data_IF_477485483103
#
_entry.id   IF_477485483103
#
_cell.length_a   1.000
_cell.length_b   1.000
_cell.length_c   1.000
_cell.angle_alpha   90.00
_cell.angle_beta   90.00
_cell.angle_gamma   90.00
#
_symmetry.space_group_name_H-M   'P 1'
#
loop_
_entity.id
_entity.type
_entity.pdbx_description
1 polymer ?
#
# COMPACT_ATOMS: atom_id res chain seq x y z
N UNK A 1 27.00 -11.83 28.14
CA UNK A 1 26.37 -13.64 28.16
C UNK A 1 25.25 -13.71 27.75
N UNK A 2 25.33 -13.36 26.01
CA UNK A 2 23.81 -13.66 25.72
C UNK A 2 23.41 -14.77 24.87
N UNK A 3 22.88 -15.98 25.14
CA UNK A 3 22.52 -17.07 24.66
C UNK A 3 22.87 -16.94 23.04
N UNK A 4 23.62 -18.35 22.93
CA UNK A 4 23.94 -18.94 21.28
C UNK A 4 22.66 -19.45 20.59
N UNK A 5 21.98 -18.49 20.22
CA UNK A 5 20.71 -19.22 19.97
C UNK A 5 20.76 -19.49 18.07
N UNK A 6 20.62 -20.92 17.59
CA UNK A 6 20.81 -21.39 16.47
C UNK A 6 19.87 -21.07 15.75
N UNK A 7 19.83 -20.24 14.71
CA UNK A 7 18.45 -19.45 14.39
C UNK A 7 18.61 -20.67 12.86
N UNK A 8 17.59 -21.84 12.94
CA UNK A 8 17.37 -22.91 12.44
C UNK A 8 16.04 -22.32 11.42
N UNK A 9 15.91 -22.14 9.46
CA UNK A 9 15.28 -21.84 8.87
C UNK A 9 14.30 -22.93 8.57
N UNK A 10 12.90 -23.32 8.25
CA UNK A 10 12.34 -24.52 8.06
C UNK A 10 13.08 -25.07 6.47
N UNK A 11 13.22 -25.80 6.19
CA UNK A 11 13.73 -25.88 4.84
C UNK A 11 15.34 -25.98 4.17
N UNK A 12 16.31 -25.62 5.26
CA UNK A 12 17.75 -25.02 4.98
C UNK A 12 18.68 -26.27 6.07
N UNK A 13 19.02 -27.24 5.56
CA UNK A 13 19.89 -28.02 6.12
C UNK A 13 21.45 -27.64 6.95
N UNK A 14 21.56 -26.20 6.88
CA UNK A 14 22.60 -25.33 7.12
C UNK A 14 21.81 -24.61 8.53
N UNK A 15 22.34 -24.65 9.38
CA UNK A 15 22.50 -24.15 11.26
C UNK A 15 23.42 -22.88 11.08
N UNK A 16 23.44 -21.81 11.54
CA UNK A 16 24.13 -20.33 11.71
C UNK A 16 24.22 -20.29 13.01
N UNK A 17 25.09 -20.09 13.78
CA UNK A 17 25.12 -19.20 14.96
C UNK A 17 24.74 -18.22 14.58
N UNK A 18 24.26 -16.89 15.91
CA UNK A 18 23.95 -15.04 16.11
C UNK A 18 25.17 -14.81 15.69
N UNK A 19 26.77 -14.98 16.23
CA UNK A 19 27.64 -14.26 15.76
C UNK A 19 28.27 -14.38 14.41
N UNK A 20 27.77 -15.74 13.67
CA UNK A 20 28.04 -15.79 12.32
C UNK A 20 27.31 -15.19 11.74
N UNK A 21 26.17 -15.19 11.79
CA UNK A 21 25.03 -14.34 10.56
C UNK A 21 25.70 -12.92 10.95
N UNK A 22 26.03 -12.25 11.84
CA UNK A 22 26.43 -10.59 12.10
C UNK A 22 27.84 -10.50 11.35
N UNK A 23 28.44 -11.60 11.42
CA UNK A 23 29.82 -11.44 10.65
C UNK A 23 29.24 -11.31 8.70
N UNK A 24 28.69 -12.53 8.64
CA UNK A 24 28.28 -12.44 7.47
C UNK A 24 27.41 -11.53 6.95
N UNK A 25 26.57 -11.03 7.64
CA UNK A 25 25.52 -9.99 7.67
C UNK A 25 27.03 -8.33 7.10
N UNK A 26 28.19 -8.19 7.50
CA UNK A 26 28.84 -7.34 7.65
C UNK A 26 29.87 -7.94 6.58
N UNK A 27 30.39 -8.99 6.21
CA UNK A 27 30.73 -9.14 4.96
C UNK A 27 30.21 -9.42 3.60
N UNK A 28 29.04 -9.12 3.55
CA UNK A 28 27.86 -8.60 2.62
C UNK A 28 27.73 -7.64 2.33
N UNK A 29 28.05 -6.62 3.21
CA UNK A 29 28.37 -5.14 2.97
C UNK A 29 29.69 -4.63 2.56
N UNK A 30 30.79 -5.51 2.20
CA UNK A 30 32.50 -5.46 1.65
C UNK A 30 33.19 -4.84 2.58
N UNK A 31 32.79 -4.68 4.31
CA UNK A 31 33.83 -4.27 5.17
C UNK A 31 34.99 -4.95 5.25
N UNK A 32 36.54 -4.33 5.54
CA UNK A 32 37.40 -5.61 5.68
C UNK A 32 37.27 -5.97 7.15
N UNK A 33 37.98 -7.32 7.35
CA UNK A 33 38.01 -7.44 8.44
C UNK A 33 38.47 -6.92 9.66
N UNK A 34 39.09 -6.06 9.44
CA UNK A 34 39.66 -5.03 10.42
C UNK A 34 38.46 -4.14 11.13
N UNK A 35 37.77 -3.89 10.06
CA UNK A 35 36.56 -2.93 10.49
C UNK A 35 35.03 -3.71 11.09
N UNK A 36 35.29 -4.69 10.52
CA UNK A 36 34.23 -5.49 11.31
C UNK A 36 34.55 -5.98 12.64
N UNK A 37 35.41 -6.25 12.51
CA UNK A 37 36.34 -6.72 14.22
C UNK A 37 35.93 -5.35 15.16
N UNK A 38 36.39 -4.28 14.98
CA UNK A 38 35.91 -2.75 15.58
C UNK A 38 33.91 -2.63 15.74
N UNK A 39 32.86 -3.19 14.35
CA UNK A 39 31.74 -2.77 14.90
C UNK A 39 30.95 -3.63 15.69
N UNK A 40 31.82 -5.37 15.68
CA UNK A 40 31.57 -5.88 16.47
C UNK A 40 31.81 -5.72 17.95
N UNK A 41 32.82 -5.23 18.29
CA UNK A 41 33.81 -5.37 19.45
C UNK A 41 34.44 -6.20 19.75
N UNK A 42 35.01 -7.12 18.76
CA UNK A 42 35.48 -8.56 18.98
C UNK A 42 37.23 -8.23 18.26
N UNK A 43 38.11 -9.34 18.31
CA UNK A 43 39.67 -9.23 17.66
C UNK A 43 39.06 -9.86 16.14
N UNK A 44 39.93 -9.48 15.07
CA UNK A 44 40.49 -9.37 13.90
C UNK A 44 40.77 -11.26 14.05
N UNK A 45 41.45 -11.30 14.60
CA UNK A 45 41.10 -12.92 14.70
C UNK A 45 39.83 -14.17 15.01
N UNK A 46 38.99 -13.34 15.50
CA UNK A 46 37.80 -13.69 15.71
C UNK A 46 37.09 -13.86 14.79
N UNK A 47 36.76 -12.69 13.78
CA UNK A 47 36.01 -12.82 12.80
C UNK A 47 36.79 -13.49 11.72
N UNK A 48 38.31 -13.59 11.23
CA UNK A 48 38.86 -14.59 10.65
C UNK A 48 38.27 -16.19 10.61
N UNK A 49 38.26 -16.34 12.17
CA UNK A 49 37.78 -17.28 12.62
C UNK A 49 36.35 -18.29 12.48
N UNK A 50 35.15 -17.12 12.35
CA UNK A 50 33.74 -17.00 11.92
C UNK A 50 33.63 -17.05 10.18
N UNK A 51 34.48 -16.27 10.09
CA UNK A 51 34.67 -16.23 8.38
C UNK A 51 35.03 -18.07 7.65
N UNK A 52 36.07 -18.94 8.16
CA UNK A 52 36.20 -20.17 8.26
C UNK A 52 34.95 -21.14 8.95
N UNK A 53 34.30 -20.77 9.57
CA UNK A 53 33.08 -21.72 9.87
C UNK A 53 31.69 -21.47 9.15
N UNK A 54 31.60 -19.64 8.80
CA UNK A 54 30.74 -19.88 7.25
C UNK A 54 30.69 -20.14 6.45
N UNK A 55 32.36 -20.24 5.83
CA UNK A 55 32.37 -21.07 4.19
C UNK A 55 32.61 -22.76 4.73
N UNK A 56 32.79 -22.77 5.51
CA UNK A 56 32.99 -24.63 6.14
C UNK A 56 31.12 -25.10 5.73
N UNK A 57 30.01 -24.47 6.59
CA UNK A 57 29.01 -24.47 6.51
C UNK A 57 28.58 -24.32 5.50
N UNK A 58 28.65 -23.20 4.67
CA UNK A 58 27.99 -23.05 3.43
C UNK A 58 28.52 -23.63 1.80
N UNK A 59 29.53 -24.57 2.41
CA UNK A 59 30.23 -25.71 1.43
C UNK A 59 30.99 -24.79 0.10
N UNK A 60 31.68 -23.23 0.41
CA UNK A 60 32.48 -22.53 -0.44
C UNK A 60 32.96 -21.80 -0.15
N UNK A 61 34.38 -21.51 -0.92
CA UNK A 61 35.27 -21.13 -0.68
C UNK A 61 36.08 -19.69 -0.89
N UNK A 62 34.82 -19.26 -1.33
CA UNK A 62 34.87 -17.17 -1.02
C UNK A 62 33.96 -16.51 -0.51
N UNK A 63 34.66 -14.90 -0.24
CA UNK A 63 34.18 -14.52 0.45
C UNK A 63 32.22 -14.06 -0.20
N UNK A 64 32.59 -13.68 -1.66
CA UNK A 64 31.63 -13.76 -2.94
C UNK A 64 30.60 -14.95 -2.66
N UNK A 65 31.12 -16.02 -3.04
CA UNK A 65 30.03 -17.32 -2.67
C UNK A 65 29.39 -17.07 -1.45
N UNK A 66 30.25 -16.93 -0.46
CA UNK A 66 29.29 -17.19 0.79
C UNK A 66 28.00 -16.06 0.82
N UNK A 67 28.07 -15.02 0.46
CA UNK A 67 27.53 -14.52 0.53
C UNK A 67 26.17 -14.39 -0.17
N UNK A 68 26.47 -14.76 -1.67
CA UNK A 68 25.63 -15.38 -2.54
C UNK A 68 25.04 -16.77 -2.22
N UNK A 69 25.50 -17.20 -1.37
CA UNK A 69 24.84 -18.82 -0.91
C UNK A 69 24.36 -18.38 0.20
N UNK A 70 24.24 -17.33 0.76
CA UNK A 70 23.83 -17.07 1.94
C UNK A 70 22.24 -16.17 1.65
N UNK A 71 22.40 -15.53 0.37
CA UNK A 71 21.30 -14.96 -0.37
C UNK A 71 20.30 -16.49 -0.41
N UNK A 72 20.98 -16.93 -1.31
CA UNK A 72 20.08 -17.96 -1.74
C UNK A 72 19.22 -19.17 -0.84
N UNK A 73 19.69 -19.11 0.09
CA UNK A 73 19.34 -19.61 1.41
C UNK A 73 18.34 -18.52 2.63
N UNK A 74 18.64 -17.64 2.32
CA UNK A 74 17.44 -16.33 2.21
C UNK A 74 18.14 -16.51 4.61
N UNK A 75 19.08 -16.38 4.68
CA UNK A 75 20.27 -15.73 6.00
C UNK A 75 19.90 -14.32 6.01
N UNK A 76 20.02 -13.71 4.55
CA UNK A 76 19.69 -12.05 4.89
C UNK A 76 18.14 -11.41 5.05
N UNK A 77 17.92 -11.34 6.25
CA UNK A 77 16.79 -10.77 6.60
C UNK A 77 16.10 -9.72 5.97
N UNK A 78 14.53 -9.84 5.60
CA UNK A 78 13.94 -8.89 4.78
C UNK A 78 13.71 -8.31 5.89
N UNK A 79 14.41 -6.86 6.21
CA UNK A 79 14.32 -6.00 6.63
C UNK A 79 12.63 -5.57 6.67
N UNK A 80 12.37 -5.64 8.23
CA UNK A 80 10.92 -4.96 8.37
C UNK A 80 11.10 -3.86 8.71
N UNK A 81 10.30 -2.53 8.18
CA UNK A 81 10.14 -1.66 8.51
C UNK A 81 10.56 -1.10 9.94
N UNK A 82 11.31 -0.77 10.68
CA UNK A 82 11.70 -0.29 11.79
C UNK A 82 11.42 1.18 11.53
N UNK A 83 10.31 2.11 12.10
CA UNK A 83 10.33 3.61 12.34
C UNK A 83 11.59 3.77 13.35
N UNK A 84 12.53 4.84 12.35
CA UNK A 84 13.29 5.83 12.81
C UNK A 84 13.27 7.04 12.55
N UNK A 85 13.16 7.81 12.82
CA UNK A 85 13.19 9.39 12.51
C UNK A 85 14.58 9.77 11.74
N UNK A 86 14.63 10.04 10.54
CA UNK A 86 15.53 11.06 10.18
C UNK A 86 15.21 11.22 8.36
N UNK A 87 14.73 12.01 8.14
CA UNK A 87 14.24 12.59 6.48
C UNK A 87 14.56 11.33 5.17
N UNK A 88 13.64 10.48 5.08
CA UNK A 88 13.34 9.63 4.10
C UNK A 88 13.29 9.46 2.97
N UNK A 89 13.94 10.95 2.50
CA UNK A 89 13.62 10.79 0.95
C UNK A 89 14.44 9.37 0.08
N UNK A 90 13.54 9.50 -0.95
CA UNK A 90 13.72 8.24 -1.41
C UNK A 90 15.15 8.43 -2.00
N UNK A 91 15.69 7.71 -2.15
CA UNK A 91 17.39 7.75 -2.72
C UNK A 91 17.13 7.84 -4.17
N UNK A 92 16.42 7.26 -4.85
CA UNK A 92 16.19 7.11 -6.31
C UNK A 92 14.64 6.91 -6.88
N UNK A 93 14.03 8.24 -7.38
CA UNK A 93 12.81 8.16 -7.93
C UNK A 93 12.99 7.64 -9.25
N UNK A 94 12.06 6.28 -9.16
CA UNK A 94 11.67 5.81 -10.32
C UNK A 94 10.34 6.06 -11.44
N UNK A 95 10.54 7.51 -12.72
CA UNK A 95 9.52 7.28 -13.09
C UNK A 95 9.19 6.59 -14.26
N UNK A 96 7.86 6.30 -14.26
CA UNK A 96 7.41 5.08 -15.41
C UNK A 96 6.50 5.55 -16.15
N UNK A 97 6.53 6.21 -17.46
CA UNK A 97 5.49 6.64 -18.10
C UNK A 97 6.00 6.79 -19.67
N UNK A 98 4.78 6.99 -20.54
CA UNK A 98 4.69 7.71 -21.78
C UNK A 98 5.08 8.79 -21.80
N UNK A 99 5.62 9.27 -22.81
CA UNK A 99 6.04 10.72 -23.09
C UNK A 99 4.54 11.68 -23.25
N UNK A 100 4.61 12.58 -22.15
CA UNK A 100 3.38 13.43 -21.96
C UNK A 100 3.73 14.98 -21.10
N UNK A 101 3.61 15.36 -21.40
CA UNK A 101 3.15 17.05 -20.42
C UNK A 101 3.13 17.25 -19.31
N UNK A 102 2.28 15.93 -18.94
CA UNK A 102 2.65 15.40 -17.10
C UNK A 102 4.18 14.99 -17.18
N UNK A 103 4.18 13.95 -17.75
CA UNK A 103 5.67 13.27 -17.26
C UNK A 103 7.01 14.48 -17.23
N UNK A 104 6.91 15.24 -18.03
CA UNK A 104 7.53 16.67 -18.46
C UNK A 104 7.47 17.51 -17.22
N UNK A 105 6.78 17.85 -16.65
CA UNK A 105 6.19 18.60 -15.62
C UNK A 105 6.67 17.51 -14.15
N UNK A 106 6.32 15.85 -14.06
CA UNK A 106 6.67 15.61 -12.77
C UNK A 106 8.27 15.78 -12.71
N UNK A 107 9.07 15.60 -13.98
CA UNK A 107 10.86 15.53 -14.18
C UNK A 107 11.15 16.42 -13.93
N UNK A 108 10.88 18.17 -14.10
CA UNK A 108 11.09 19.11 -13.95
C UNK A 108 11.03 19.47 -12.20
N UNK A 109 10.03 18.71 -11.84
CA UNK A 109 9.60 19.20 -10.08
C UNK A 109 10.73 18.35 -9.56
N UNK A 110 11.30 16.98 -10.46
CA UNK A 110 12.22 16.07 -9.45
C UNK A 110 13.68 16.85 -9.58
N UNK A 111 14.05 17.61 -10.49
CA UNK A 111 15.01 18.14 -10.99
C UNK A 111 14.94 19.20 -9.83
N UNK A 112 13.88 20.24 -9.67
CA UNK A 112 14.05 21.29 -9.19
C UNK A 112 14.36 21.28 -7.46
N UNK A 113 13.14 19.88 -7.42
CA UNK A 113 13.56 19.69 -5.80
C UNK A 113 15.16 19.00 -5.33
N UNK A 114 15.93 18.90 -6.09
CA UNK A 114 17.11 17.73 -6.14
C UNK A 114 17.12 16.48 -6.30
N UNK A 115 15.74 15.48 -6.60
CA UNK A 115 15.72 14.33 -6.05
C UNK A 115 16.02 13.60 -7.13
N UNK A 116 16.84 12.37 -7.06
CA UNK A 116 17.40 11.92 -8.03
C UNK A 116 16.37 10.76 -8.30
N UNK A 117 16.67 10.82 -9.88
CA UNK A 117 15.63 9.92 -10.50
C UNK A 117 15.59 9.24 -11.96
N UNK A 118 15.29 8.32 -12.55
CA UNK A 118 15.49 7.69 -13.89
C UNK A 118 14.14 7.41 -14.72
N UNK A 119 13.98 7.79 -15.58
CA UNK A 119 12.76 8.03 -16.02
C UNK A 119 13.30 6.30 -17.25
N UNK A 120 12.27 5.40 -16.78
CA UNK A 120 12.18 4.24 -17.33
C UNK A 120 11.03 4.05 -18.44
N UNK A 121 11.29 3.63 -19.80
CA UNK A 121 10.27 3.06 -20.62
C UNK A 121 9.98 1.62 -20.88
N UNK A 122 10.66 0.80 -20.45
CA UNK A 122 10.52 -0.63 -20.04
C UNK A 122 11.31 -1.34 -19.21
N UNK A 123 10.56 -2.33 -18.08
CA UNK A 123 11.66 -2.94 -17.48
C UNK A 123 12.50 -3.96 -17.58
N UNK A 124 12.36 -4.54 -18.96
CA UNK A 124 13.40 -5.45 -19.71
C UNK A 124 14.74 -4.63 -19.60
N UNK A 125 15.89 -3.63 -19.34
CA UNK A 125 16.40 -2.59 -19.39
C UNK A 125 17.02 -2.12 -17.87
N UNK A 126 15.78 -2.87 -17.04
CA UNK A 126 16.10 -2.14 -15.43
C UNK A 126 16.36 -3.29 -14.15
N UNK A 127 17.02 -4.49 -14.60
CA UNK A 127 17.37 -5.71 -14.05
C UNK A 127 18.30 -4.89 -12.78
N UNK A 128 18.83 -3.83 -13.33
CA UNK A 128 19.76 -3.61 -11.89
C UNK A 128 19.43 -2.77 -10.62
N UNK A 129 18.26 -2.47 -10.78
CA UNK A 129 17.25 -1.89 -9.88
C UNK A 129 17.27 -2.72 -8.54
N UNK A 130 16.70 -4.31 -8.74
CA UNK A 130 16.54 -5.21 -7.41
C UNK A 130 17.74 -5.44 -7.04
N UNK A 131 19.33 -5.00 -7.43
CA UNK A 131 20.81 -4.70 -6.62
C UNK A 131 20.79 -3.52 -5.93
N UNK A 132 19.96 -2.50 -6.21
CA UNK A 132 19.72 -1.70 -5.13
C UNK A 132 19.58 -1.65 -3.94
N UNK A 133 20.40 -1.36 -2.39
CA UNK A 133 20.04 -1.17 -1.36
C UNK A 133 19.21 -0.13 -0.86
N UNK A 134 19.21 0.55 -0.98
CA UNK A 134 18.20 1.66 -1.04
C UNK A 134 16.78 2.17 -0.98
N UNK A 135 16.25 3.02 -0.58
CA UNK A 135 14.71 3.29 -0.49
C UNK A 135 14.35 3.79 -1.83
N UNK A 136 13.60 2.84 -2.71
CA UNK A 136 13.10 2.91 -4.24
C UNK A 136 11.57 3.66 -4.06
N UNK A 137 11.18 4.75 -5.02
CA UNK A 137 10.11 5.15 -4.83
C UNK A 137 9.76 5.28 -6.47
N UNK A 138 8.43 4.64 -6.77
CA UNK A 138 7.57 4.46 -8.09
C UNK A 138 6.80 5.28 -8.13
N UNK A 139 6.91 6.44 -10.05
CA UNK A 139 6.10 7.07 -10.35
C UNK A 139 5.01 6.92 -11.25
N UNK A 140 4.20 6.34 -11.19
CA UNK A 140 3.41 6.10 -12.60
C UNK A 140 2.58 7.06 -12.93
N UNK A 141 2.57 7.20 -14.32
CA UNK A 141 1.56 8.70 -14.86
C UNK A 141 0.30 7.64 -15.69
N UNK A 142 -0.60 8.08 -15.50
CA UNK A 142 -1.57 7.38 -15.95
C UNK A 142 -1.59 5.64 -16.23
N UNK A 143 -1.52 5.37 -15.31
CA UNK A 143 -0.86 3.88 -15.37
C UNK A 143 -2.32 2.71 -15.98
N UNK A 144 -1.71 1.88 -16.61
CA UNK A 144 -2.03 0.69 -17.53
C UNK A 144 -1.84 -0.26 -16.94
N UNK A 145 -2.55 -1.64 -16.77
CA UNK A 145 -2.66 -2.85 -15.92
C UNK A 145 -0.93 -3.23 -16.05
N UNK A 146 -0.62 -2.98 -17.00
CA UNK A 146 0.86 -3.70 -17.65
C UNK A 146 2.09 -2.77 -16.75
N UNK A 147 1.89 -1.73 -16.64
CA UNK A 147 2.73 -0.68 -15.69
C UNK A 147 3.04 -1.16 -14.31
N UNK A 148 1.71 -1.57 -13.08
CA UNK A 148 2.00 -2.22 -12.20
C UNK A 148 2.80 -3.27 -12.04
N UNK A 149 3.28 -4.43 -13.39
CA UNK A 149 4.26 -4.83 -13.06
C UNK A 149 5.82 -4.27 -12.28
N UNK A 150 6.25 -2.96 -12.53
CA UNK A 150 7.75 -2.68 -12.19
C UNK A 150 7.07 -2.16 -10.56
N UNK A 151 6.48 -1.54 -10.07
CA UNK A 151 6.61 -1.34 -8.50
C UNK A 151 6.28 -2.51 -7.83
N UNK A 152 5.94 -4.00 -8.59
CA UNK A 152 5.03 -5.32 -7.98
C UNK A 152 6.72 -5.89 -7.92
N UNK A 153 7.47 -5.75 -9.24
CA UNK A 153 8.55 -6.53 -9.27
C UNK A 153 9.82 -6.02 -8.02
N UNK A 154 9.71 -5.13 -7.99
CA UNK A 154 10.46 -4.12 -6.87
C UNK A 154 10.34 -4.27 -5.48
N UNK A 155 8.88 -4.32 -5.65
CA UNK A 155 8.51 -4.10 -3.91
C UNK A 155 8.26 -2.18 -3.64
N UNK A 156 8.44 -1.91 -4.64
CA UNK A 156 8.60 -0.10 -4.44
C UNK A 156 7.34 0.20 -3.79
N UNK A 157 7.34 1.21 -2.75
CA UNK A 157 5.99 2.25 -2.73
C UNK A 157 5.46 2.78 -4.22
N UNK A 158 4.69 3.15 -4.32
CA UNK A 158 3.73 4.11 -5.43
C UNK A 158 3.00 4.92 -5.43
N UNK A 159 4.01 6.43 -6.20
CA UNK A 159 2.97 7.17 -6.47
C UNK A 159 1.78 7.27 -7.46
N UNK A 160 0.90 7.68 -8.36
CA UNK A 160 0.05 7.65 -8.98
C UNK A 160 -0.27 9.22 -9.47
N UNK A 161 0.34 9.80 -10.73
CA UNK A 161 -0.25 11.08 -11.05
C UNK A 161 -1.10 10.95 -11.98
N UNK A 162 -2.04 11.35 -11.84
CA UNK A 162 -3.23 11.52 -12.55
C UNK A 162 -3.16 13.19 -14.01
N UNK A 163 -3.12 12.48 -14.94
CA UNK A 163 -3.35 13.85 -16.10
C UNK A 163 -4.66 14.42 -15.98
N UNK A 164 -5.63 13.95 -15.67
CA UNK A 164 -7.28 14.39 -15.86
C UNK A 164 -7.61 14.41 -14.36
N UNK A 165 -8.32 15.21 -13.92
CA UNK A 165 -9.37 14.77 -11.97
C UNK A 165 -9.57 13.81 -12.18
N UNK A 166 -8.98 12.69 -11.01
CA UNK A 166 -9.10 11.59 -10.36
C UNK A 166 -10.64 11.13 -10.11
N UNK A 167 -11.36 10.46 -10.80
CA UNK A 167 -12.87 10.05 -10.17
C UNK A 167 -12.35 8.76 -8.85
N UNK A 168 -13.74 7.91 -8.87
CA UNK A 168 -13.80 6.81 -7.50
C UNK A 168 -13.28 5.61 -8.10
N UNK A 169 -13.50 5.85 -9.50
CA UNK A 169 -12.73 4.47 -9.71
C UNK A 169 -11.60 4.20 -10.16
N UNK A 170 -10.64 5.33 -10.44
CA UNK A 170 -9.67 5.59 -10.66
C UNK A 170 -8.61 5.50 -9.25
N UNK A 171 -9.13 5.97 -8.31
CA UNK A 171 -8.39 5.80 -7.07
C UNK A 171 -8.76 4.46 -6.74
N UNK A 172 -9.95 4.15 -6.76
CA UNK A 172 -10.16 2.59 -6.04
C UNK A 172 -9.06 1.64 -6.81
N UNK A 173 -8.90 1.41 -8.05
CA UNK A 173 -8.08 0.84 -8.91
C UNK A 173 -6.24 1.37 -8.72
N UNK A 174 -6.21 2.36 -8.18
CA UNK A 174 -4.85 2.88 -8.35
C UNK A 174 -4.22 2.45 -6.58
N UNK A 175 -5.52 2.17 -5.39
CA UNK A 175 -4.93 1.76 -3.99
C UNK A 175 -4.95 0.61 -4.23
N UNK A 176 -6.11 -0.76 -4.98
CA UNK A 176 -6.46 -1.98 -4.98
C UNK A 176 -4.77 -2.64 -5.47
N UNK A 177 -4.08 -1.73 -6.68
CA UNK A 177 -3.02 -2.10 -6.79
C UNK A 177 -1.82 -1.71 -6.41
N UNK A 178 -2.23 -1.28 -5.10
CA UNK A 178 -1.05 -0.87 -3.99
C UNK A 178 -0.44 0.63 -4.02
N UNK A 179 -0.77 1.31 -5.06
CA UNK A 179 -0.60 3.02 -4.86
C UNK A 179 -0.68 3.40 -3.17
N UNK A 180 0.50 4.06 -2.94
CA UNK A 180 0.36 4.44 -1.37
C UNK A 180 0.65 6.52 -1.44
N UNK A 181 0.62 7.10 -3.19
CA UNK A 181 0.04 8.55 -3.31
C UNK A 181 -0.57 8.23 -4.14
N UNK A 182 -1.28 9.23 -4.56
CA UNK A 182 -2.18 10.01 -5.36
C UNK A 182 -2.02 11.44 -6.00
N UNK A 183 -1.75 11.98 -6.89
CA UNK A 183 -2.01 13.13 -7.20
C UNK A 183 -2.52 13.82 -8.23
N UNK A 184 -3.17 15.17 -8.74
CA UNK A 184 -3.34 15.38 -10.04
C UNK A 184 -2.67 16.20 -10.87
N UNK A 185 -2.39 16.29 -11.70
CA UNK A 185 -1.12 16.87 -12.69
C UNK A 185 -1.41 18.43 -12.05
N UNK A 186 -2.39 19.56 -11.89
CA UNK A 186 -1.99 20.65 -11.18
C UNK A 186 -1.45 20.94 -10.30
N UNK A 187 -1.62 19.83 -9.08
CA UNK A 187 -0.98 19.66 -7.95
C UNK A 187 0.67 19.26 -7.78
N UNK A 188 0.56 18.46 -8.67
CA UNK A 188 2.18 18.27 -9.58
C UNK A 188 3.04 19.59 -8.72
N UNK A 189 3.37 20.26 -8.02
CA UNK A 189 4.36 21.19 -7.15
C UNK A 189 5.15 21.17 -6.01
N UNK A 190 5.84 22.20 -5.69
CA UNK A 190 7.09 21.98 -4.88
C UNK A 190 6.90 20.52 -3.53
N UNK A 191 6.31 20.46 -3.13
CA UNK A 191 6.30 18.78 -1.96
C UNK A 191 6.10 18.11 -2.26
N UNK A 192 6.41 17.61 -3.80
CA UNK A 192 6.01 16.04 -4.40
C UNK A 192 7.22 15.28 -3.49
N UNK A 193 8.71 16.22 -3.53
CA UNK A 193 9.28 15.42 -2.44
C UNK A 193 9.17 14.95 -1.17
N UNK A 194 7.95 16.14 -0.51
CA UNK A 194 7.42 15.87 0.97
C UNK A 194 6.45 14.62 0.66
N UNK A 195 5.79 14.52 -0.37
CA UNK A 195 4.73 13.51 -0.24
C UNK A 195 5.47 12.20 -0.77
N UNK A 196 6.59 11.82 -1.50
CA UNK A 196 7.31 10.67 -1.59
C UNK A 196 7.73 10.40 -0.35
N UNK A 197 8.41 11.48 1.02
CA UNK A 197 8.94 10.78 1.77
C UNK A 197 7.78 9.80 2.91
N UNK A 198 6.72 10.66 3.29
CA UNK A 198 5.86 10.47 3.80
C UNK A 198 5.23 9.30 3.19
N UNK A 199 4.99 8.43 1.81
CA UNK A 199 5.03 7.01 1.12
C UNK A 199 5.58 6.45 1.31
N UNK A 200 6.91 6.78 1.61
CA UNK A 200 8.12 6.11 1.84
C UNK A 200 7.99 5.37 3.33
N UNK A 201 7.24 6.53 4.51
CA UNK A 201 7.38 5.92 5.61
C UNK A 201 6.28 5.07 5.72
N UNK A 202 5.23 4.70 4.71
CA UNK A 202 4.36 4.29 5.00
C UNK A 202 2.65 4.92 4.92
N UNK A 203 2.80 5.91 5.10
CA UNK A 203 1.93 6.98 4.79
C UNK A 203 1.00 6.59 3.60
N UNK A 204 -0.77 6.84 3.47
CA UNK A 204 -0.86 7.33 1.98
C UNK A 204 -1.39 8.72 2.02
N UNK A 205 -0.45 9.37 0.72
CA UNK A 205 -0.69 10.82 0.72
C UNK A 205 -1.64 11.15 -0.35
N UNK A 206 -2.39 12.37 -0.63
CA UNK A 206 -3.18 12.80 -1.12
C UNK A 206 -3.44 14.62 -1.34
N UNK A 207 -3.57 14.87 -1.94
CA UNK A 207 -3.62 16.40 -2.26
C UNK A 207 -5.10 17.01 -1.77
N UNK A 208 -5.19 18.23 -1.51
CA UNK A 208 -6.30 18.49 -0.87
C UNK A 208 -7.26 18.77 -2.34
N UNK A 209 -6.81 19.09 -3.10
CA UNK A 209 -7.62 19.68 -4.80
C UNK A 209 -7.86 18.09 -5.46
N UNK A 210 -6.49 17.42 -5.50
CA UNK A 210 -6.79 15.58 -5.70
C UNK A 210 -7.78 14.62 -4.97
N UNK A 211 -7.86 15.45 -3.37
CA UNK A 211 -9.47 14.65 -2.83
C UNK A 211 -10.50 15.10 -2.98
N UNK A 212 -10.54 16.41 -3.55
CA UNK A 212 -11.98 17.07 -3.88
C UNK A 212 -12.20 16.88 -5.13
N UNK A 213 -11.50 16.72 -6.05
CA UNK A 213 -11.84 15.48 -7.47
C UNK A 213 -12.42 14.65 -7.18
N UNK A 214 -11.66 13.60 -6.59
CA UNK A 214 -11.98 12.56 -5.88
C UNK A 214 -13.37 12.31 -5.13
N UNK A 215 -13.57 13.37 -4.80
CA UNK A 215 -14.98 13.26 -3.65
C UNK A 215 -16.44 14.34 -4.67
N UNK A 216 -15.76 14.75 -5.31
CA UNK A 216 -16.73 15.52 -6.43
C UNK A 216 -17.29 14.17 -7.39
N UNK A 217 -17.01 13.31 -7.50
CA UNK A 217 -17.67 11.83 -8.11
C UNK A 217 -18.20 11.41 -7.30
N UNK A 218 -17.37 11.52 -5.47
CA UNK A 218 -18.71 11.00 -4.51
C UNK A 218 -19.80 11.76 -4.20
N UNK A 219 -20.99 11.25 -5.06
CA UNK A 219 -22.39 11.61 -4.86
C UNK A 219 -22.14 11.04 -3.06
N UNK A 220 -22.34 11.74 -2.14
CA UNK A 220 -22.52 11.48 -0.92
C UNK A 220 -24.03 11.92 -1.05
N UNK A 221 -24.99 11.94 -1.78
CA UNK A 221 -27.10 11.57 -2.42
C UNK A 221 -26.70 10.57 -1.41
N UNK A 222 -27.53 10.45 -0.64
CA UNK A 222 -28.49 9.24 -0.49
C UNK A 222 -29.23 8.49 -1.18
N UNK A 223 -28.80 7.30 -1.77
CA UNK A 223 -29.82 6.87 -2.58
C UNK A 223 -31.35 7.59 -2.93
N UNK A 224 -31.38 8.25 -4.37
CA UNK A 224 -32.66 9.03 -4.11
C UNK A 224 -34.02 7.84 -4.14
N UNK A 225 -34.57 7.58 -3.02
CA UNK A 225 -35.68 6.42 -2.87
C UNK A 225 -36.67 7.35 -3.47
N UNK A 226 -37.53 6.44 -4.17
CA UNK A 226 -38.96 6.61 -5.07
C UNK A 226 -39.72 6.64 -4.14
N UNK A 227 -40.97 7.52 -4.18
CA UNK A 227 -41.64 7.49 -3.07
C UNK A 227 -42.24 6.41 -2.44
N UNK A 228 -42.42 5.05 -3.34
CA UNK A 228 -42.50 3.74 -2.63
C UNK A 228 -41.65 3.05 -1.93
N UNK A 229 -40.27 3.41 -2.03
CA UNK A 229 -39.48 2.60 -1.70
C UNK A 229 -38.80 3.48 -0.49
N UNK A 230 -39.50 4.97 0.27
CA UNK A 230 -39.42 5.42 0.98
C UNK A 230 -40.34 5.40 2.02
N UNK A 231 -41.43 5.00 1.42
CA UNK A 231 -42.84 4.43 2.42
C UNK A 231 -42.35 3.20 3.04
N UNK A 232 -42.40 2.75 2.03
CA UNK A 232 -42.20 0.74 2.63
C UNK A 232 -40.50 0.89 4.08
N UNK A 233 -39.70 2.27 3.73
CA UNK A 233 -38.51 2.11 4.45
C UNK A 233 -39.38 2.79 5.95
N UNK A 234 -40.33 4.21 5.69
CA UNK A 234 -40.62 4.30 6.81
C UNK A 234 -41.85 3.58 7.67
N UNK A 235 -42.24 2.42 6.89
CA UNK A 235 -43.07 1.21 7.67
C UNK A 235 -42.06 0.13 8.20
N UNK A 236 -41.14 0.23 7.90
CA UNK A 236 -39.99 -0.70 8.44
C UNK A 236 -39.48 -0.39 9.25
N UNK A 237 -39.49 0.90 9.60
CA UNK A 237 -38.63 1.68 10.87
C UNK A 237 -39.57 1.64 12.17
N UNK A 238 -41.05 1.89 11.56
CA UNK A 238 -41.64 1.62 12.60
C UNK A 238 -42.46 0.22 12.82
N UNK A 239 -41.32 -0.56 12.37
CA UNK A 239 -41.54 -1.82 12.89
C UNK A 239 -42.73 -2.79 12.45
N UNK A 240 -43.08 -2.36 11.43
CA UNK A 240 -44.05 -3.31 10.98
C UNK A 240 -44.05 -4.59 10.19
N UNK A 241 -45.08 -5.56 9.87
CA UNK A 241 -44.70 -6.51 8.81
C UNK A 241 -44.79 -6.33 7.81
N UNK A 242 -44.49 -7.21 6.84
CA UNK A 242 -44.63 -7.15 5.75
C UNK A 242 -46.16 -7.76 5.14
N UNK A 243 -47.46 -7.90 5.98
CA UNK A 243 -48.61 -7.77 5.53
C UNK A 243 -49.62 -6.03 6.78
N UNK A 244 -49.21 -5.87 7.41
CA UNK A 244 -49.05 -5.11 8.11
C UNK A 244 -48.57 -3.68 7.18
N UNK A 245 -47.50 -3.76 6.32
CA UNK A 245 -47.35 -2.56 5.37
C UNK A 245 -48.04 -2.79 3.66
N UNK A 246 -48.56 -4.21 3.91
CA UNK A 246 -49.17 -4.04 2.50
C UNK A 246 -50.99 -3.30 2.55
N UNK A 247 -51.17 -3.21 4.19
CA UNK A 247 -52.38 -3.04 4.48
C UNK A 247 -52.18 -1.40 4.45
N UNK A 248 -51.23 -0.98 5.09
CA UNK A 248 -51.09 0.30 4.91
C UNK A 248 -51.22 1.40 4.00
N UNK A 249 -50.24 0.79 3.17
CA UNK A 249 -50.05 1.56 1.67
C UNK A 249 -50.81 0.68 0.78
N UNK A 250 -52.03 -0.19 0.78
CA UNK A 250 -52.75 -0.52 -0.53
C UNK A 250 -51.94 -1.60 -1.38
N UNK A 251 -50.84 -2.11 -1.09
CA UNK A 251 -50.71 -2.83 -1.82
C UNK A 251 -50.64 -4.23 -1.71
N UNK A 252 -50.04 -5.11 -1.86
CA UNK A 252 -50.08 -6.83 -1.97
C UNK A 252 -48.88 -6.90 -1.37
N UNK A 253 -48.68 -8.16 -0.46
CA UNK A 253 -47.79 -8.62 0.20
C UNK A 253 -46.60 -8.87 -0.33
N UNK A 254 -46.91 -9.52 -1.59
CA UNK A 254 -45.45 -9.79 -2.84
C UNK A 254 -44.94 -8.12 -3.14
N UNK A 255 -46.24 -7.24 -3.79
CA UNK A 255 -45.55 -6.33 -3.66
C UNK A 255 -44.35 -5.44 -3.04
N UNK A 256 -45.07 -5.39 -1.33
CA UNK A 256 -44.10 -5.24 -0.40
C UNK A 256 -42.69 -5.85 -0.51
N UNK A 257 -42.66 -7.17 -0.25
CA UNK A 257 -41.17 -7.71 -0.85
C UNK A 257 -40.79 -7.82 -1.94
N UNK A 258 -41.10 -7.47 -2.92
CA UNK A 258 -40.60 -6.79 -4.25
C UNK A 258 -39.65 -5.43 -3.83
N UNK A 259 -40.28 -4.66 -3.81
CA UNK A 259 -39.86 -3.29 -3.10
C UNK A 259 -38.74 -3.15 -2.18
N UNK A 260 -38.74 -4.12 -1.39
CA UNK A 260 -37.99 -4.11 -0.49
C UNK A 260 -36.51 -5.10 -0.59
N UNK A 261 -37.00 -6.10 -1.53
CA UNK A 261 -35.72 -6.19 -2.41
C UNK A 261 -34.78 -5.48 -2.98
N UNK A 262 -35.54 -4.28 -3.73
CA UNK A 262 -35.38 -3.62 -4.77
C UNK A 262 -34.65 -2.68 -3.93
N UNK A 263 -34.97 -2.24 -2.90
CA UNK A 263 -34.48 -1.37 -1.53
C UNK A 263 -33.37 -1.60 -1.02
N UNK A 264 -33.35 -2.61 -0.53
CA UNK A 264 -31.98 -3.47 0.27
C UNK A 264 -30.90 -3.72 -0.86
N UNK A 265 -31.13 -3.71 -2.20
CA UNK A 265 -30.54 -3.93 -2.87
C UNK A 265 -29.72 -2.68 -3.42
N UNK A 266 -29.92 -1.02 -3.24
CA UNK A 266 -29.59 0.17 -3.56
C UNK A 266 -29.23 0.67 -2.34
N UNK A 267 -29.75 0.15 -0.87
CA UNK A 267 -28.68 0.50 0.08
C UNK A 267 -27.93 -0.57 0.92
N UNK A 268 -27.50 -1.18 -0.02
CA UNK A 268 -26.43 -2.32 -0.06
C UNK A 268 -26.54 -2.94 1.26
N UNK A 269 -27.89 -3.42 1.91
CA UNK A 269 -28.03 -3.96 3.11
C UNK A 269 -28.51 -5.41 2.54
N UNK A 270 -28.16 -6.39 3.72
CA UNK A 270 -28.35 -8.09 3.26
C UNK A 270 -29.65 -8.31 4.39
N UNK A 271 -29.85 -7.73 5.18
CA UNK A 271 -31.28 -7.92 6.26
C UNK A 271 -31.89 -6.37 6.62
N UNK A 272 -32.83 -6.49 7.29
CA UNK A 272 -33.71 -5.13 7.60
C UNK A 272 -32.89 -4.24 8.54
N UNK A 273 -32.63 -5.10 9.56
CA UNK A 273 -31.17 -4.27 10.29
C UNK A 273 -30.42 -3.49 9.95
N UNK A 274 -29.65 -4.26 8.95
CA UNK A 274 -28.65 -3.58 7.94
C UNK A 274 -29.29 -2.23 7.09
N UNK A 275 -30.16 -2.36 7.41
CA UNK A 275 -31.15 -1.70 5.51
C UNK A 275 -31.29 -0.53 6.87
N UNK A 276 -31.99 -0.64 8.23
CA UNK A 276 -32.04 0.50 8.93
C UNK A 276 -30.87 1.12 9.75
N UNK A 277 -29.70 0.91 9.83
CA UNK A 277 -28.73 1.17 10.22
C UNK A 277 -27.81 2.23 9.19
N UNK A 278 -28.25 1.87 7.70
CA UNK A 278 -27.77 2.18 6.66
C UNK A 278 -28.49 3.67 6.93
N UNK A 279 -29.44 3.51 6.57
CA UNK A 279 -30.82 4.51 5.86
C UNK A 279 -30.65 5.52 7.15
N UNK A 280 -30.50 4.91 8.43
CA UNK A 280 -30.49 5.94 10.15
C UNK A 280 -28.98 6.72 9.25
N UNK A 281 -27.85 6.77 8.83
CA UNK A 281 -26.55 6.96 9.24
C UNK A 281 -26.35 7.90 7.40
N UNK A 282 -27.77 7.36 6.73
CA UNK A 282 -27.64 8.39 5.58
C UNK A 282 -28.81 9.56 5.80
N UNK A 283 -29.63 9.98 7.14
CA UNK A 283 -30.32 10.62 6.98
C UNK A 283 -32.09 10.20 6.17
N UNK A 284 -31.67 8.96 5.98
CA UNK A 284 -33.17 8.50 5.24
C UNK A 284 -34.52 8.44 6.19
N UNK A 285 -34.63 8.29 7.21
CA UNK A 285 -35.30 8.09 8.17
C UNK A 285 -35.21 8.96 9.58
N UNK A 286 -36.14 9.96 9.39
CA UNK A 286 -36.43 10.82 10.73
C UNK A 286 -36.64 9.79 12.35
N UNK A 287 -36.23 9.22 13.00
CA UNK A 287 -36.53 8.81 14.03
C UNK A 287 -36.95 10.22 15.29
N UNK A 288 -38.27 10.95 14.84
CA UNK A 288 -38.87 11.64 15.87
C UNK A 288 -39.10 10.73 16.79
N UNK A 289 -38.86 11.22 17.56
CA UNK A 289 -39.35 10.27 19.01
C UNK A 289 -40.66 10.49 19.04
N UNK A 290 -42.09 9.86 19.25
CA UNK A 290 -42.97 10.12 19.64
C UNK A 290 -43.17 10.01 21.41
N UNK A 291 -42.30 11.10 21.96
CA UNK A 291 -42.50 11.56 23.08
C UNK A 291 -44.23 12.18 22.77
N UNK A 292 -44.95 11.50 22.63
CA UNK A 292 -46.41 12.04 23.41
C UNK A 292 -47.66 10.96 23.47
N UNK A 293 -47.60 10.40 24.78
CA UNK A 293 -49.29 9.82 24.94
C UNK A 293 -49.88 9.24 24.28
#
# INVERSE_FOLDING_TARGET
>A
MLMDKTLEKPGAEVAMTSPELAVLNLLGSGLSTARIAETLGVTTCAVEASKRGIYRKLGVVSQAHAVARAIELGFFDHHRPVPDSVRTRPEVVVVHARPSPCRDRVSETLVASGQSFAVLRDFAGAHWLQWRRGTVAVVLIDPEPEDWRLPAGIGAPTLVVCSAPPDVAAVGQAVRHGARALVWREDVTEDLSGMLSLMCRGYFTMTALCLDAFTAGITAHPPELTARERDVLNSIALGHTIGQTARRLGITAKTVESVQARLFLRLGARTRSEALIISHRLGLVDWSRDESS
#
